data_IF_912285359229
#
_entry.id   IF_912285359229
#
_cell.length_a   1.000
_cell.length_b   1.000
_cell.length_c   1.000
_cell.angle_alpha   90.00
_cell.angle_beta   90.00
_cell.angle_gamma   90.00
#
_symmetry.space_group_name_H-M   'P 1'
#
loop_
_entity.id
_entity.type
_entity.pdbx_description
1 polymer ?
#
# COMPACT_ATOMS: atom_id res chain seq x y z
N UNK A 1 1.12 -11.71 -2.13
CA UNK A 1 1.25 -11.31 -0.78
C UNK A 1 1.49 -9.90 -0.84
N UNK A 2 1.16 -9.26 0.41
CA UNK A 2 2.16 -7.69 0.44
C UNK A 2 3.16 -8.22 0.77
N UNK A 3 4.30 -7.62 1.47
CA UNK A 3 5.69 -8.03 2.01
C UNK A 3 5.72 -7.64 3.63
N UNK A 4 6.18 -8.57 4.18
CA UNK A 4 5.99 -8.16 5.71
C UNK A 4 6.34 -6.90 6.74
N UNK A 5 7.58 -6.42 5.34
CA UNK A 5 7.94 -5.44 6.12
C UNK A 5 7.20 -4.49 6.41
N UNK A 6 6.39 -3.86 4.86
CA UNK A 6 5.58 -2.78 4.27
C UNK A 6 4.39 -2.99 6.02
N UNK A 7 3.48 -3.86 6.31
CA UNK A 7 2.56 -4.71 7.43
C UNK A 7 3.03 -3.86 8.28
N UNK A 8 4.66 -4.53 8.64
CA UNK A 8 5.13 -4.23 10.25
C UNK A 8 5.63 -2.36 9.91
N UNK A 9 6.02 -2.16 8.81
CA UNK A 9 6.12 -0.79 9.36
C UNK A 9 4.68 0.33 9.31
N UNK A 10 3.61 -0.28 8.76
CA UNK A 10 2.48 0.77 8.62
C UNK A 10 1.61 0.75 9.99
N UNK A 11 2.07 -0.56 10.11
CA UNK A 11 1.27 -1.06 11.53
C UNK A 11 2.37 0.05 12.97
N UNK A 12 3.50 0.17 13.25
CA UNK A 12 4.45 0.96 13.44
C UNK A 12 4.23 2.29 13.59
N UNK A 13 3.70 2.58 12.01
CA UNK A 13 3.13 4.31 11.66
C UNK A 13 1.77 4.39 11.71
N UNK A 14 0.99 3.74 12.16
CA UNK A 14 -0.46 4.01 13.32
C UNK A 14 -0.58 3.80 14.68
N UNK A 15 0.96 2.99 14.97
CA UNK A 15 0.79 3.26 16.87
C UNK A 15 0.08 1.96 17.30
N UNK A 16 -0.47 0.58 16.46
CA UNK A 16 -0.99 -0.33 16.50
C UNK A 16 -0.22 -1.45 16.55
N UNK A 17 -0.33 -2.18 17.55
CA UNK A 17 0.32 -3.92 17.61
C UNK A 17 -0.43 -4.87 16.52
N UNK A 18 0.89 -4.91 15.72
CA UNK A 18 0.39 -5.63 14.10
C UNK A 18 0.23 -7.41 14.45
N UNK A 19 -0.99 -7.45 13.74
CA UNK A 19 -1.76 -9.14 13.78
C UNK A 19 -1.62 -9.66 12.26
N UNK A 20 -0.96 -10.68 11.67
CA UNK A 20 -1.43 -11.11 10.27
C UNK A 20 -2.91 -11.80 10.04
N UNK A 21 -3.12 -11.84 11.28
CA UNK A 21 -4.72 -12.25 10.75
C UNK A 21 -5.70 -11.41 11.39
N UNK A 22 -5.59 -10.31 11.66
CA UNK A 22 -6.32 -9.11 12.22
C UNK A 22 -5.67 -7.69 11.68
N UNK A 23 -5.78 -7.44 10.44
CA UNK A 23 -5.29 -6.83 9.30
C UNK A 23 -6.31 -5.59 9.48
N UNK A 24 -6.58 -4.12 9.81
CA UNK A 24 -7.35 -3.15 10.06
C UNK A 24 -8.10 -2.76 8.46
N UNK A 25 -8.95 -2.71 8.21
CA UNK A 25 -9.79 -2.47 6.86
C UNK A 25 -9.39 -1.59 6.01
N UNK A 26 -8.97 -0.42 7.08
CA UNK A 26 -8.23 0.80 6.16
C UNK A 26 -7.65 0.45 5.77
N UNK A 27 -6.40 0.03 5.81
CA UNK A 27 -5.28 -0.64 5.02
C UNK A 27 -4.96 -0.69 4.00
N UNK A 28 -6.40 -1.29 2.78
CA UNK A 28 -6.75 -1.56 1.97
C UNK A 28 -6.91 0.36 0.86
N UNK A 29 -7.32 1.25 1.93
CA UNK A 29 -6.85 2.40 1.51
C UNK A 29 -5.68 2.76 1.38
N UNK A 30 -5.21 3.40 2.11
CA UNK A 30 -3.47 3.05 2.34
C UNK A 30 -2.72 2.75 1.41
N UNK A 31 -2.83 1.26 1.02
CA UNK A 31 -2.42 0.27 -0.07
C UNK A 31 -2.30 1.23 -1.75
N UNK A 32 -3.81 1.38 -1.73
CA UNK A 32 -4.13 2.43 -3.04
C UNK A 32 -3.80 3.17 -3.00
N UNK A 33 -3.66 3.91 -1.88
CA UNK A 33 -3.00 5.92 -2.13
C UNK A 33 -1.51 5.57 -2.16
N UNK A 34 -1.09 4.69 -1.48
CA UNK A 34 0.74 4.96 -1.13
C UNK A 34 1.38 4.26 -2.65
N UNK A 35 0.78 3.13 -2.96
CA UNK A 35 1.03 2.18 -4.10
C UNK A 35 0.61 2.37 -5.18
N UNK A 36 -0.32 2.19 -5.37
CA UNK A 36 -1.19 1.82 -6.70
C UNK A 36 -1.86 3.14 -7.18
N UNK A 37 -2.34 4.14 -6.47
CA UNK A 37 -2.41 6.00 -7.14
C UNK A 37 -1.03 6.86 -7.17
N UNK A 38 0.24 6.02 -6.78
CA UNK A 38 1.49 7.22 -6.60
C UNK A 38 2.04 6.43 -8.04
N UNK A 39 1.96 5.24 -8.83
CA UNK A 39 2.52 4.82 -9.60
C UNK A 39 2.44 5.08 -11.14
N UNK A 40 0.65 5.33 -10.83
CA UNK A 40 0.26 6.15 -12.15
C UNK A 40 -1.47 6.01 -11.77
N UNK A 41 -2.02 7.32 -11.74
CA UNK A 41 -3.74 7.30 -11.69
C UNK A 41 -4.52 6.51 -12.30
N UNK A 42 -4.02 6.12 -13.65
CA UNK A 42 -4.75 5.26 -14.91
C UNK A 42 -4.45 3.92 -14.39
N UNK A 43 -3.48 3.20 -13.07
CA UNK A 43 -3.30 1.97 -12.25
C UNK A 43 -4.71 2.34 -11.39
N UNK A 44 -4.32 2.83 -10.72
CA UNK A 44 -5.15 2.78 -9.66
C UNK A 44 -7.00 2.93 -9.82
N UNK A 45 -7.27 3.70 -10.96
CA UNK A 45 -8.21 3.21 -11.96
C UNK A 45 -8.65 2.31 -12.21
N UNK A 46 -7.77 1.55 -13.49
CA UNK A 46 -7.98 -0.22 -13.25
C UNK A 46 -8.42 -0.70 -12.13
N UNK A 47 -8.01 -0.59 -11.53
CA UNK A 47 -8.09 -1.08 -10.17
C UNK A 47 -9.31 -0.77 -9.31
N UNK A 48 -9.99 -0.02 -9.25
CA UNK A 48 -11.61 0.35 -9.09
C UNK A 48 -12.24 0.18 -9.62
N UNK A 49 -11.67 0.41 -11.55
CA UNK A 49 -13.15 -0.51 -12.41
C UNK A 49 -12.88 -1.75 -12.29
N UNK A 50 -12.27 -2.88 -11.63
CA UNK A 50 -11.93 -3.94 -11.75
C UNK A 50 -12.73 -4.55 -10.48
N UNK A 51 -12.41 -3.60 -9.29
CA UNK A 51 -12.73 -3.97 -7.85
C UNK A 51 -13.54 -2.95 -7.70
N UNK A 52 -15.00 -3.13 -8.03
CA UNK A 52 -15.84 -1.50 -7.82
C UNK A 52 -16.07 -1.83 -6.09
N UNK A 53 -15.73 -2.55 -5.33
CA UNK A 53 -16.37 -2.68 -3.87
C UNK A 53 -14.97 -3.30 -3.05
N UNK A 54 -14.67 -2.30 -2.24
CA UNK A 54 -13.10 -2.75 -0.94
C UNK A 54 -13.63 -4.27 -0.51
N UNK A 55 -14.93 -4.58 -0.36
CA UNK A 55 -15.41 -5.81 0.53
C UNK A 55 -15.12 -6.85 -0.49
N UNK A 56 -15.29 -6.97 -1.46
CA UNK A 56 -14.82 -7.94 -2.81
C UNK A 56 -13.76 -9.03 -2.80
N UNK A 57 -13.31 -9.08 -2.18
CA UNK A 57 -12.48 -10.89 -2.33
C UNK A 57 -11.48 -11.25 -3.62
N UNK A 58 -11.02 -10.16 -4.41
CA UNK A 58 -10.29 -10.70 -4.90
C UNK A 58 -8.32 -10.49 -4.41
N UNK A 59 -7.81 -10.87 -3.87
CA UNK A 59 -6.99 -10.86 -3.45
C UNK A 59 -5.39 -9.75 -4.46
N UNK A 60 -5.64 -8.47 -4.25
CA UNK A 60 -5.06 -7.26 -4.36
C UNK A 60 -3.49 -7.53 -5.53
N UNK A 61 -3.17 -8.78 -4.41
CA UNK A 61 -1.73 -9.38 -4.90
C UNK A 61 -1.54 -9.89 -6.05
N UNK A 62 -2.85 -10.92 -6.51
CA UNK A 62 -2.98 -11.13 -8.02
C UNK A 62 -2.72 -10.40 -9.17
N UNK A 63 -3.15 -9.38 -8.71
CA UNK A 63 -3.11 -8.07 -9.43
C UNK A 63 -1.24 -7.99 -10.40
N UNK A 64 -1.11 -7.90 -9.18
CA UNK A 64 0.85 -7.82 -9.14
C UNK A 64 1.35 -9.14 -10.52
N UNK A 65 0.38 -9.69 -10.88
CA UNK A 65 0.91 -10.84 -11.95
C UNK A 65 1.05 -10.32 -13.46
N UNK A 66 -0.10 -9.59 -13.29
CA UNK A 66 -0.92 -9.01 -14.92
C UNK A 66 -0.17 -7.38 -15.33
N UNK A 67 0.18 -6.86 -14.55
CA UNK A 67 0.62 -5.38 -14.73
C UNK A 67 1.65 -4.91 -14.07
N UNK A 68 2.53 -4.37 -14.82
CA UNK A 68 3.49 -3.95 -14.43
C UNK A 68 4.59 -4.20 -12.67
N UNK A 69 3.95 -5.73 -12.72
CA UNK A 69 4.54 -6.02 -11.24
C UNK A 69 5.90 -5.62 -10.91
N UNK A 70 7.22 -5.39 -11.75
CA UNK A 70 8.41 -4.22 -11.48
C UNK A 70 8.01 -3.56 -11.13
N UNK A 71 7.32 -2.15 -11.35
CA UNK A 71 6.54 -0.79 -11.04
C UNK A 71 6.07 -1.06 -9.84
N UNK A 72 5.16 -1.94 -9.60
CA UNK A 72 4.67 -1.96 -8.13
C UNK A 72 5.71 -2.53 -7.34
N UNK A 73 6.78 -3.65 -7.03
CA UNK A 73 7.26 -3.84 -6.74
C UNK A 73 8.45 -3.21 -6.10
N UNK A 74 9.02 -2.10 -6.82
CA UNK A 74 9.80 -0.94 -7.06
C UNK A 74 9.12 -0.12 -5.78
N UNK A 75 8.16 0.48 -6.47
CA UNK A 75 6.58 1.45 -5.25
C UNK A 75 7.14 1.08 -4.03
N UNK A 76 6.72 -0.34 -4.06
CA UNK A 76 6.78 -0.91 -2.39
C UNK A 76 7.90 -0.85 -1.54
N UNK A 77 8.97 -1.41 -2.37
CA UNK A 77 9.91 -0.73 -1.71
C UNK A 77 10.50 0.30 -1.17
N UNK A 78 10.23 1.58 -2.18
CA UNK A 78 10.59 2.94 -1.74
C UNK A 78 9.86 3.53 -1.01
N UNK A 79 8.16 2.84 -0.36
CA UNK A 79 7.63 3.00 0.38
C UNK A 79 8.16 2.48 1.71
N UNK A 80 8.41 1.27 1.53
CA UNK A 80 8.83 0.41 2.87
C UNK A 80 10.48 1.67 3.00
N UNK A 81 11.00 1.84 2.04
CA UNK A 81 12.56 2.52 2.66
C UNK A 81 11.55 3.86 3.45
N UNK A 82 10.81 4.95 2.84
CA UNK A 82 10.23 5.98 3.07
C UNK A 82 9.61 5.65 4.31
N UNK A 83 8.48 5.21 5.16
CA UNK A 83 8.31 4.40 5.96
C UNK A 83 9.25 4.41 7.49
N UNK A 84 10.27 3.46 6.91
CA UNK A 84 11.35 2.96 8.12
C UNK A 84 11.63 4.63 8.61
N UNK A 85 12.25 5.67 7.71
CA UNK A 85 12.80 7.23 8.02
C UNK A 85 12.15 7.67 8.65
N UNK A 86 10.58 7.25 8.45
CA UNK A 86 9.65 8.19 9.35
C UNK A 86 8.88 8.19 10.75
N UNK A 87 9.04 8.87 11.52
CA UNK A 87 8.62 8.37 12.69
C UNK A 87 7.22 8.04 13.38
N UNK A 88 6.35 8.83 12.64
CA UNK A 88 4.93 8.41 12.62
C UNK A 88 3.89 8.58 10.98
N UNK A 89 2.98 8.51 10.97
CA UNK A 89 2.16 8.36 9.36
C UNK A 89 1.65 9.96 9.05
N UNK A 90 2.02 10.85 10.29
CA UNK A 90 1.93 12.33 9.56
C UNK A 90 3.43 12.84 8.87
N UNK A 91 4.34 12.41 9.47
CA UNK A 91 5.83 12.40 8.78
C UNK A 91 5.77 11.65 7.81
N UNK A 92 5.32 10.52 7.14
CA UNK A 92 4.97 9.42 6.33
C UNK A 92 4.62 10.81 5.44
N UNK A 93 3.42 10.71 5.63
CA UNK A 93 2.71 11.91 4.64
C UNK A 93 2.82 12.38 3.83
N UNK A 94 3.35 13.67 4.45
CA UNK A 94 4.65 14.77 4.44
C UNK A 94 5.56 14.40 3.33
N UNK A 95 6.30 13.46 3.65
CA UNK A 95 7.35 12.94 2.95
C UNK A 95 6.59 12.40 1.40
N UNK A 96 5.87 11.34 1.65
CA UNK A 96 5.46 11.25 0.55
C UNK A 96 4.84 11.64 -0.70
N UNK A 97 4.46 12.94 0.02
CA UNK A 97 3.37 14.08 -0.96
C UNK A 97 5.07 14.71 -1.37
N UNK A 98 5.84 15.33 -1.25
CA UNK A 98 7.57 15.75 -1.90
C UNK A 98 7.91 14.84 -3.16
N UNK A 99 7.42 13.53 -2.96
CA UNK A 99 7.88 12.75 -4.26
C UNK A 99 6.91 12.80 -5.03
#
# INVERSE_FOLDING_TARGET
>A
MFPDDFCFELARLEGIRYSPHSRPLRWGSYIMIFVYDAIDSDVGDELRKKNPSPCLLKNHHQWLKDFGRDKVNNQIQQVIVIMKLCKDMEDFKGKLKSF
#
